data_IF_898044746236
#
_entry.id   IF_898044746236
#
_cell.length_a   1.000
_cell.length_b   1.000
_cell.length_c   1.000
_cell.angle_alpha   90.00
_cell.angle_beta   90.00
_cell.angle_gamma   90.00
#
_symmetry.space_group_name_H-M   'P 1'
#
loop_
_entity.id
_entity.type
_entity.pdbx_description
1 polymer ?
#
# COMPACT_ATOMS: atom_id res chain seq x y z
N UNK A 1 -0.03 19.75 -19.88
CA UNK A 1 0.31 18.70 -18.40
C UNK A 1 -0.75 19.32 -17.39
N UNK A 2 -1.97 18.62 -17.50
CA UNK A 2 -2.57 18.65 -16.92
C UNK A 2 -3.06 17.55 -15.80
N UNK A 3 -2.39 18.00 -14.69
CA UNK A 3 -2.64 17.50 -13.66
C UNK A 3 -4.11 17.17 -13.33
N UNK A 4 -4.11 15.49 -13.39
CA UNK A 4 -5.90 14.79 -12.68
C UNK A 4 -6.45 15.32 -11.58
N UNK A 5 -7.25 16.24 -11.19
CA UNK A 5 -8.31 16.62 -10.23
C UNK A 5 -8.67 15.78 -9.40
N UNK A 6 -7.39 15.76 -8.67
CA UNK A 6 -7.82 15.85 -6.90
C UNK A 6 -6.93 16.89 -6.38
N UNK A 7 -7.97 17.71 -5.70
CA UNK A 7 -8.34 18.69 -5.33
C UNK A 7 -6.75 18.84 -4.00
N UNK A 8 -5.77 19.47 -4.26
CA UNK A 8 -5.11 19.65 -3.26
C UNK A 8 -5.11 20.62 -2.28
N UNK A 9 -5.25 19.64 -1.18
CA UNK A 9 -5.43 20.04 0.09
C UNK A 9 -4.85 21.27 0.68
N UNK A 10 -5.94 22.29 0.75
CA UNK A 10 -5.27 24.23 0.92
C UNK A 10 -5.40 23.97 2.86
N UNK A 11 -4.33 23.76 3.26
CA UNK A 11 -4.33 24.19 4.98
C UNK A 11 -5.08 25.65 5.41
N UNK A 12 -5.47 25.85 6.28
CA UNK A 12 -5.99 27.50 6.93
C UNK A 12 -5.26 27.20 7.96
N UNK A 13 -4.35 28.03 8.35
CA UNK A 13 -3.54 28.50 9.42
C UNK A 13 -4.08 29.61 10.32
N UNK A 14 -3.94 29.80 11.64
CA UNK A 14 -4.94 30.94 12.38
C UNK A 14 -3.64 31.28 13.40
N UNK A 15 -2.77 30.29 13.92
CA UNK A 15 -2.14 30.58 15.17
C UNK A 15 -0.92 31.59 15.03
N UNK A 16 -0.05 32.32 15.84
CA UNK A 16 0.85 33.15 15.69
C UNK A 16 1.95 32.25 14.25
N UNK A 17 2.69 30.89 14.32
CA UNK A 17 2.77 30.56 13.72
C UNK A 17 1.93 29.90 12.02
N UNK A 18 1.60 30.47 12.17
CA UNK A 18 0.86 30.54 10.54
C UNK A 18 1.43 30.80 9.70
N UNK A 19 2.58 32.10 9.50
CA UNK A 19 3.67 32.41 8.46
C UNK A 19 4.58 31.54 7.42
N UNK A 20 5.18 30.86 9.51
CA UNK A 20 6.22 29.82 8.98
C UNK A 20 5.16 28.57 8.92
N UNK A 21 4.10 28.10 9.24
CA UNK A 21 3.77 26.75 8.62
C UNK A 21 3.26 26.67 7.06
N UNK A 22 2.93 28.06 6.47
CA UNK A 22 2.64 28.65 5.21
C UNK A 22 3.89 28.13 4.63
N UNK A 23 4.94 28.63 4.98
CA UNK A 23 6.06 28.76 4.14
C UNK A 23 6.58 26.87 3.67
N UNK A 24 6.29 26.34 5.18
CA UNK A 24 6.88 25.01 5.20
C UNK A 24 6.06 24.55 4.31
N UNK A 25 4.63 24.47 4.40
CA UNK A 25 4.24 23.98 3.32
C UNK A 25 4.11 23.75 1.70
N UNK A 26 4.59 25.22 1.21
CA UNK A 26 4.79 25.82 0.18
C UNK A 26 6.38 25.32 -0.52
N UNK A 27 7.26 25.32 0.61
CA UNK A 27 8.80 24.38 0.08
C UNK A 27 8.51 22.89 0.38
N UNK A 28 7.52 22.44 0.87
CA UNK A 28 7.60 20.61 0.52
C UNK A 28 6.64 20.54 -0.90
N UNK A 29 5.95 21.53 -1.01
CA UNK A 29 4.88 21.72 -2.31
C UNK A 29 6.08 22.00 -3.39
N UNK A 30 6.89 22.69 -3.39
CA UNK A 30 7.94 23.19 -4.70
C UNK A 30 8.62 22.12 -5.00
N UNK A 31 9.54 21.55 -3.58
CA UNK A 31 9.76 20.08 -3.91
C UNK A 31 9.70 18.97 -4.44
N UNK A 32 8.45 19.22 -5.34
CA UNK A 32 7.72 18.10 -5.51
C UNK A 32 6.70 17.14 -5.03
N UNK A 33 6.84 17.32 -3.67
CA UNK A 33 6.16 16.73 -2.77
C UNK A 33 4.26 17.12 -2.54
N UNK A 34 3.39 15.99 -2.22
CA UNK A 34 1.97 16.69 -2.13
C UNK A 34 1.58 17.06 -1.24
N UNK A 35 1.99 16.34 -0.40
CA UNK A 35 2.58 17.02 1.45
C UNK A 35 0.68 17.11 2.09
N UNK A 36 0.00 16.34 1.24
CA UNK A 36 -1.60 17.01 2.09
C UNK A 36 -1.75 16.29 3.32
N UNK A 37 -1.59 14.92 3.96
CA UNK A 37 -1.50 14.84 5.18
C UNK A 37 -0.33 15.53 6.41
N UNK A 38 0.87 15.67 6.14
CA UNK A 38 1.35 16.31 7.00
C UNK A 38 1.00 17.61 6.84
N UNK A 39 0.53 18.23 6.20
CA UNK A 39 -0.32 19.46 5.89
C UNK A 39 -1.73 19.70 6.65
N UNK A 40 -2.17 18.27 7.15
CA UNK A 40 -3.25 18.36 7.74
C UNK A 40 -2.97 17.97 9.47
N UNK A 41 -1.87 17.24 9.36
CA UNK A 41 -1.03 17.06 11.06
C UNK A 41 -1.04 18.60 11.64
N UNK A 42 -0.30 19.45 10.94
CA UNK A 42 0.05 20.72 10.80
C UNK A 42 -1.16 21.95 11.39
N UNK A 43 -2.06 21.72 10.59
CA UNK A 43 -3.17 22.14 10.81
C UNK A 43 -3.90 21.95 12.06
N UNK A 44 -4.04 20.63 12.48
CA UNK A 44 -4.48 20.45 13.63
C UNK A 44 -3.44 20.80 14.76
N UNK A 45 -2.43 20.75 14.76
CA UNK A 45 -1.43 21.58 15.73
C UNK A 45 -1.10 23.05 16.16
N UNK A 46 -1.80 23.72 14.59
CA UNK A 46 -1.91 24.93 14.58
C UNK A 46 -3.24 25.87 15.02
N UNK A 47 -4.44 24.73 14.93
CA UNK A 47 -5.96 24.87 15.66
C UNK A 47 -5.49 24.51 17.30
N UNK A 48 -4.93 23.79 17.93
CA UNK A 48 -4.50 23.28 19.26
C UNK A 48 -3.89 24.65 19.71
N UNK A 49 -3.04 24.95 19.02
CA UNK A 49 -2.51 26.77 19.65
C UNK A 49 -3.01 27.58 19.35
N UNK A 50 -3.92 28.08 18.08
CA UNK A 50 -4.91 29.07 18.63
C UNK A 50 -5.62 28.92 19.28
N UNK A 51 -6.70 28.57 19.68
CA UNK A 51 -7.80 27.83 20.75
C UNK A 51 -7.04 27.74 22.13
N UNK A 52 -5.66 27.59 22.35
CA UNK A 52 -5.24 27.67 23.51
C UNK A 52 -4.12 28.84 23.47
N UNK A 53 -4.01 29.85 23.10
CA UNK A 53 -2.97 30.39 22.93
C UNK A 53 -2.34 31.65 24.20
N UNK A 54 -3.61 31.50 25.05
CA UNK A 54 -3.28 32.07 26.46
C UNK A 54 -2.56 31.27 26.99
N UNK A 55 -2.42 29.95 27.05
CA UNK A 55 -2.07 28.67 27.64
C UNK A 55 -0.58 28.83 27.44
N UNK A 56 -0.36 29.00 25.74
CA UNK A 56 0.31 28.73 25.19
C UNK A 56 0.78 29.24 23.77
N UNK A 57 0.97 30.44 24.18
CA UNK A 57 1.76 31.38 23.49
C UNK A 57 2.61 31.10 21.94
N UNK A 58 3.11 29.96 22.38
CA UNK A 58 4.50 29.17 21.17
C UNK A 58 4.14 27.93 21.63
N UNK A 59 4.88 27.01 20.22
CA UNK A 59 5.03 25.53 20.78
C UNK A 59 6.40 25.49 21.56
N UNK A 60 5.97 25.06 23.08
CA UNK A 60 7.39 24.48 23.81
C UNK A 60 6.61 23.00 24.02
N UNK A 61 7.44 22.47 24.77
CA UNK A 61 7.27 20.97 25.45
C UNK A 61 6.06 20.92 26.24
N UNK A 62 5.26 21.80 26.68
CA UNK A 62 4.04 21.47 27.36
C UNK A 62 3.05 21.33 26.34
N UNK A 63 3.07 22.43 25.16
CA UNK A 63 1.92 22.63 24.36
C UNK A 63 2.13 21.31 23.68
N UNK A 64 3.55 20.70 23.12
CA UNK A 64 3.53 19.31 22.15
C UNK A 64 2.64 18.32 23.02
N UNK A 65 2.94 18.56 24.33
CA UNK A 65 2.62 17.22 25.15
C UNK A 65 1.41 17.52 25.06
N UNK A 66 0.65 18.43 25.52
CA UNK A 66 -1.12 18.24 25.45
C UNK A 66 -1.88 18.32 24.04
N UNK A 67 -0.71 18.90 23.31
CA UNK A 67 -1.39 18.60 21.79
C UNK A 67 -1.35 16.41 21.76
N UNK A 68 -0.24 16.40 21.86
CA UNK A 68 0.05 14.71 21.77
C UNK A 68 -1.35 13.75 22.11
N UNK A 69 -1.34 14.47 23.54
CA UNK A 69 -2.79 13.70 24.68
C UNK A 69 -4.04 13.69 23.86
N UNK A 70 -4.57 15.02 22.86
CA UNK A 70 -5.57 14.65 22.40
C UNK A 70 -5.48 13.51 21.40
N UNK A 71 -4.28 12.95 21.10
CA UNK A 71 -4.26 11.84 20.25
C UNK A 71 -4.26 10.65 20.95
N UNK A 72 -4.35 10.42 22.42
CA UNK A 72 -4.25 9.04 22.61
C UNK A 72 -5.30 8.21 22.21
N UNK A 73 -6.44 8.41 21.77
CA UNK A 73 -7.66 7.32 21.20
C UNK A 73 -6.72 7.21 19.96
N UNK A 74 -5.77 7.40 19.40
CA UNK A 74 -5.40 7.08 17.96
C UNK A 74 -3.83 6.39 18.45
N UNK A 75 -4.02 4.84 17.31
CA UNK A 75 -2.97 4.12 17.46
C UNK A 75 -1.82 4.42 17.25
N UNK A 76 -0.29 4.32 18.62
CA UNK A 76 0.82 4.27 18.61
C UNK A 76 1.71 4.66 17.32
N UNK A 77 1.56 4.36 16.27
CA UNK A 77 1.83 4.34 14.99
C UNK A 77 1.37 5.53 14.14
N UNK A 78 0.17 5.68 13.85
CA UNK A 78 -0.08 6.94 13.63
C UNK A 78 0.43 8.07 14.58
N UNK A 79 -0.06 8.30 16.29
CA UNK A 79 0.69 9.14 17.13
C UNK A 79 2.55 9.55 16.32
N UNK A 80 3.00 8.38 16.71
CA UNK A 80 4.64 8.70 16.56
C UNK A 80 4.64 9.48 14.41
N UNK A 81 4.14 9.11 13.82
CA UNK A 81 3.84 9.42 12.46
C UNK A 81 3.68 10.98 12.40
N UNK A 82 2.86 11.79 13.22
CA UNK A 82 2.20 12.73 13.44
C UNK A 82 3.19 13.59 14.18
N UNK A 83 3.78 13.05 15.21
CA UNK A 83 4.63 13.86 16.34
C UNK A 83 6.19 13.88 14.96
N UNK A 84 6.54 12.81 14.61
CA UNK A 84 7.74 12.85 13.43
C UNK A 84 7.35 13.75 12.65
N UNK A 85 6.27 14.28 11.92
CA UNK A 85 5.75 15.49 11.29
C UNK A 85 6.23 16.52 11.80
N UNK A 86 5.95 17.02 12.96
CA UNK A 86 6.08 18.18 13.88
C UNK A 86 7.70 18.40 13.93
N UNK A 87 8.36 17.00 14.64
CA UNK A 87 9.67 17.38 14.62
C UNK A 87 10.28 18.00 13.15
N UNK A 88 10.02 17.23 12.49
CA UNK A 88 10.41 17.28 11.14
C UNK A 88 10.22 19.39 10.66
N UNK A 89 8.96 19.91 11.03
CA UNK A 89 8.76 21.64 11.31
C UNK A 89 9.91 22.19 12.06
N UNK A 90 9.59 21.61 13.21
CA UNK A 90 10.26 22.43 14.22
C UNK A 90 12.01 22.37 13.62
N UNK A 91 12.62 21.34 13.20
CA UNK A 91 14.04 21.34 12.78
C UNK A 91 13.75 22.65 11.44
N UNK A 92 12.78 22.80 10.24
CA UNK A 92 13.04 23.64 9.51
C UNK A 92 12.42 24.98 10.15
N UNK A 93 12.04 25.41 10.91
CA UNK A 93 11.91 26.62 11.99
C UNK A 93 12.91 26.70 12.31
N UNK A 94 13.70 25.78 12.86
CA UNK A 94 15.01 26.01 13.52
C UNK A 94 15.93 27.02 13.25
N UNK A 95 16.30 26.51 11.79
CA UNK A 95 17.08 27.72 10.74
C UNK A 95 16.89 28.71 10.62
N UNK A 96 15.85 29.66 10.94
CA UNK A 96 15.69 31.00 11.75
C UNK A 96 15.54 31.61 12.91
N UNK A 97 14.86 30.44 13.67
CA UNK A 97 14.70 30.72 15.23
C UNK A 97 15.62 29.58 16.09
N UNK A 98 16.80 30.10 16.34
CA UNK A 98 17.89 28.38 16.68
C UNK A 98 17.55 28.32 18.05
N UNK A 99 16.54 28.67 18.96
CA UNK A 99 16.12 28.63 20.31
C UNK A 99 14.88 27.93 20.19
N UNK A 100 14.18 27.64 18.83
CA UNK A 100 12.35 27.03 19.08
C UNK A 100 13.13 25.89 19.53
N UNK A 101 11.75 25.21 20.42
CA UNK A 101 11.55 24.06 20.76
C UNK A 101 11.62 22.92 19.80
N UNK A 102 12.00 22.05 19.56
CA UNK A 102 12.17 20.63 18.60
C UNK A 102 12.00 19.76 19.58
N UNK A 103 11.20 18.78 19.59
CA UNK A 103 10.56 17.42 19.76
C UNK A 103 11.78 16.90 19.91
N UNK A 104 12.00 15.47 20.57
CA UNK A 104 13.16 14.25 20.91
C UNK A 104 12.16 13.31 19.81
N UNK A 105 12.76 12.63 18.97
CA UNK A 105 11.83 11.52 18.36
C UNK A 105 12.39 10.12 19.38
N UNK A 106 13.83 10.14 20.28
CA UNK A 106 13.74 9.46 21.01
C UNK A 106 12.09 8.58 22.55
N UNK A 107 11.90 10.06 22.68
CA UNK A 107 10.54 9.81 23.26
C UNK A 107 9.17 9.25 22.96
N UNK A 108 8.98 9.40 21.42
CA UNK A 108 8.03 9.26 20.85
C UNK A 108 7.62 7.47 20.85
N UNK A 109 6.14 7.52 20.80
CA UNK A 109 5.70 5.95 21.01
C UNK A 109 6.43 5.13 20.01
N UNK A 110 6.98 3.69 20.32
CA UNK A 110 7.70 2.85 19.26
C UNK A 110 6.42 2.59 18.07
N UNK A 111 7.00 2.39 17.04
CA UNK A 111 6.32 1.27 16.05
C UNK A 111 5.55 -0.13 16.68
N UNK A 112 4.07 0.14 16.52
CA UNK A 112 3.70 -1.27 16.58
C UNK A 112 4.05 -2.33 15.69
N UNK A 113 4.27 -3.81 16.24
CA UNK A 113 4.62 -4.89 15.07
C UNK A 113 4.31 -4.71 14.29
N UNK A 114 5.21 -4.88 13.19
CA UNK A 114 4.67 -4.74 11.60
C UNK A 114 3.87 -6.25 11.57
N UNK A 115 2.65 -5.72 11.39
CA UNK A 115 1.11 -6.75 10.99
C UNK A 115 1.70 -7.64 10.00
N UNK A 116 1.80 -9.51 10.51
CA UNK A 116 2.57 -10.18 9.59
C UNK A 116 1.81 -10.10 8.69
N UNK A 117 1.58 -10.12 7.46
CA UNK A 117 0.72 -10.12 6.35
C UNK A 117 -0.09 -11.56 5.90
N UNK A 118 -1.61 -11.43 5.67
CA UNK A 118 -2.15 -12.81 5.25
C UNK A 118 -1.68 -12.89 3.58
N UNK A 119 -1.21 -13.79 3.97
CA UNK A 119 -0.99 -14.20 2.15
C UNK A 119 -1.54 -15.58 1.60
N UNK A 120 -2.38 -14.81 0.46
CA UNK A 120 -3.85 -15.66 -0.16
C UNK A 120 -3.16 -17.16 -1.30
N UNK A 121 -3.93 -17.92 -0.59
CA UNK A 121 -3.63 -19.20 -1.41
C UNK A 121 -4.30 -19.12 -2.82
N UNK A 122 -4.06 -19.52 -3.68
CA UNK A 122 -4.78 -19.55 -5.37
C UNK A 122 -6.05 -19.84 -5.34
N UNK A 123 -6.51 -20.74 -4.15
CA UNK A 123 -8.08 -21.36 -4.57
C UNK A 123 -8.44 -20.20 -3.70
N UNK A 124 -8.15 -19.20 -3.05
CA UNK A 124 -9.06 -18.57 -1.83
C UNK A 124 -9.36 -16.96 -3.48
N UNK A 125 -8.08 -17.00 -3.61
CA UNK A 125 -8.10 -16.26 -4.44
C UNK A 125 -9.16 -16.44 -6.04
N UNK A 126 -9.18 -18.05 -6.54
CA UNK A 126 -9.87 -18.16 -7.25
C UNK A 126 -11.81 -17.94 -6.52
N UNK A 127 -11.86 -18.61 -5.58
CA UNK A 127 -12.90 -18.16 -4.58
C UNK A 127 -13.70 -16.35 -4.78
N UNK A 128 -12.86 -16.07 -4.63
CA UNK A 128 -12.83 -14.24 -4.57
C UNK A 128 -12.85 -13.65 -5.94
N UNK A 129 -12.58 -13.99 -7.07
CA UNK A 129 -13.01 -13.82 -8.55
C UNK A 129 -14.09 -14.30 -8.75
N UNK A 130 -14.85 -15.55 -8.14
CA UNK A 130 -16.06 -15.87 -8.63
C UNK A 130 -17.36 -15.24 -7.97
N UNK A 131 -16.88 -15.05 -6.52
CA UNK A 131 -17.68 -14.07 -5.86
C UNK A 131 -17.87 -12.38 -6.53
N UNK A 132 -16.96 -12.08 -6.89
CA UNK A 132 -16.52 -10.92 -7.49
C UNK A 132 -17.95 -10.48 -8.54
N UNK A 133 -17.73 -12.15 -9.38
CA UNK A 133 -18.59 -12.48 -10.78
C UNK A 133 -19.97 -11.85 -10.32
N UNK A 134 -20.34 -12.35 -9.28
CA UNK A 134 -21.94 -12.73 -8.76
C UNK A 134 -21.85 -11.04 -7.94
N UNK A 135 -21.52 -10.04 -7.76
CA UNK A 135 -21.47 -8.58 -6.81
C UNK A 135 -22.98 -7.91 -7.75
N UNK A 136 -23.93 -7.57 -7.13
CA UNK A 136 -24.74 -7.08 -7.60
C UNK A 136 -24.18 -5.71 -8.32
N UNK A 137 -25.08 -4.99 -9.44
CA UNK A 137 -24.80 -3.71 -10.14
C UNK A 137 -25.64 -2.81 -9.45
N UNK A 138 -25.23 -1.47 -9.01
CA UNK A 138 -25.92 -0.38 -9.05
C UNK A 138 -25.55 0.85 -10.11
N UNK A 139 -26.58 1.77 -10.32
CA UNK A 139 -26.46 3.09 -10.85
C UNK A 139 -24.88 3.90 -10.76
N UNK A 140 -24.68 3.50 -9.69
CA UNK A 140 -22.85 4.15 -9.47
C UNK A 140 -22.29 3.40 -9.83
N UNK A 141 -21.99 2.19 -10.06
CA UNK A 141 -21.14 0.83 -10.13
C UNK A 141 -21.76 -0.39 -10.90
N UNK A 142 -21.95 0.30 -12.41
CA UNK A 142 -22.68 -0.45 -13.58
C UNK A 142 -21.74 -1.67 -13.97
N UNK A 143 -20.57 -1.43 -13.83
CA UNK A 143 -19.84 -2.68 -13.66
C UNK A 143 -18.93 -2.92 -12.75
N UNK A 144 -19.77 -3.00 -11.66
CA UNK A 144 -19.01 -3.81 -10.14
C UNK A 144 -18.50 -5.04 -10.33
N UNK A 145 -19.05 -5.84 -10.84
CA UNK A 145 -18.40 -7.51 -11.20
C UNK A 145 -17.10 -7.10 -11.75
N UNK A 146 -17.11 -6.51 -12.54
CA UNK A 146 -15.73 -6.89 -13.79
C UNK A 146 -15.28 -5.69 -13.53
N UNK A 147 -15.32 -4.81 -12.75
CA UNK A 147 -14.17 -3.57 -12.15
C UNK A 147 -13.74 -4.50 -10.75
N UNK A 148 -14.53 -4.94 -10.07
CA UNK A 148 -13.82 -5.68 -8.49
C UNK A 148 -12.80 -7.01 -9.02
N UNK A 149 -13.36 -8.00 -10.11
CA UNK A 149 -12.88 -9.16 -10.11
C UNK A 149 -11.37 -8.39 -11.22
N UNK A 150 -11.73 -7.42 -11.89
CA UNK A 150 -10.43 -6.87 -12.65
C UNK A 150 -9.46 -6.46 -11.59
N UNK A 151 -9.42 -5.55 -10.59
CA UNK A 151 -9.47 -5.02 -9.57
C UNK A 151 -8.04 -6.21 -8.69
N UNK A 152 -8.64 -7.48 -8.36
CA UNK A 152 -8.18 -8.25 -7.51
C UNK A 152 -7.36 -9.00 -8.38
N UNK A 153 -7.34 -9.16 -9.68
CA UNK A 153 -6.66 -9.69 -10.50
C UNK A 153 -5.52 -9.27 -10.67
N UNK A 154 -5.75 -7.76 -10.99
CA UNK A 154 -4.04 -7.04 -11.31
C UNK A 154 -3.65 -6.95 -9.84
N UNK A 155 -4.45 -6.70 -8.64
CA UNK A 155 -3.81 -6.77 -7.45
C UNK A 155 -2.27 -8.06 -6.89
N UNK A 156 -3.04 -8.54 -7.34
CA UNK A 156 -3.12 -10.42 -6.90
C UNK A 156 -1.87 -10.73 -8.05
N UNK A 157 -1.44 -10.43 -9.11
CA UNK A 157 -0.71 -10.97 -10.34
C UNK A 157 0.23 -9.85 -10.55
N UNK A 158 0.16 -8.80 -10.50
CA UNK A 158 0.77 -7.90 -10.74
C UNK A 158 1.50 -7.31 -9.86
N UNK A 159 0.89 -7.28 -8.59
CA UNK A 159 1.51 -6.75 -7.60
C UNK A 159 1.35 -5.25 -7.30
N UNK A 160 0.82 -4.98 -8.06
CA UNK A 160 0.62 -3.24 -7.93
C UNK A 160 0.05 -2.78 -6.58
N UNK A 161 0.67 -1.35 -6.63
CA UNK A 161 -0.04 -0.77 -5.15
C UNK A 161 -1.32 -0.21 -5.03
N UNK A 162 -2.54 -0.20 -4.59
CA UNK A 162 -4.00 -0.08 -4.76
C UNK A 162 -4.03 1.68 -5.26
N UNK A 163 -3.34 2.22 -5.25
CA UNK A 163 -3.07 3.54 -4.93
C UNK A 163 -2.50 3.87 -6.58
N UNK A 164 -1.60 3.08 -7.21
CA UNK A 164 -1.55 2.95 -8.89
C UNK A 164 -2.34 2.10 -9.20
N UNK A 165 -3.17 1.32 -8.93
CA UNK A 165 -4.25 0.17 -9.71
C UNK A 165 -5.47 1.77 -9.62
N UNK A 166 -5.65 2.20 -8.67
CA UNK A 166 -7.02 3.93 -8.86
C UNK A 166 -6.62 4.53 -9.75
N UNK A 167 -5.17 4.96 -10.37
CA UNK A 167 -4.35 6.14 -10.82
C UNK A 167 -4.42 5.80 -12.46
N UNK A 168 -4.33 3.72 -12.40
CA UNK A 168 -4.00 4.06 -13.67
C UNK A 168 -5.85 4.18 -14.86
N UNK A 169 -5.21 4.15 -16.16
CA UNK A 169 -6.30 4.66 -17.11
C UNK A 169 -6.74 3.71 -18.13
N UNK A 170 -7.21 3.93 -19.15
CA UNK A 170 -7.23 3.23 -20.41
C UNK A 170 -5.98 3.02 -21.11
N UNK A 171 -5.44 4.34 -21.10
CA UNK A 171 -4.53 4.50 -22.17
C UNK A 171 -2.92 3.96 -21.01
N UNK A 172 -3.07 3.75 -20.10
CA UNK A 172 -2.14 3.10 -19.40
C UNK A 172 -2.17 1.67 -19.88
N UNK A 173 -2.94 1.27 -20.55
CA UNK A 173 -2.91 -0.57 -21.16
C UNK A 173 -2.47 -0.39 -22.60
N UNK A 174 -1.56 -0.88 -22.94
CA UNK A 174 -0.62 -1.45 -24.23
C UNK A 174 -1.29 -2.97 -24.28
N UNK A 175 -2.08 -2.87 -25.08
CA UNK A 175 -2.70 -4.39 -25.38
C UNK A 175 -1.54 -4.70 -26.74
N UNK A 176 -0.75 -4.25 -27.09
CA UNK A 176 0.14 -5.11 -28.42
C UNK A 176 1.27 -5.48 -27.38
N UNK A 177 1.72 -4.84 -26.47
CA UNK A 177 2.69 -5.01 -26.17
C UNK A 177 2.37 -5.97 -24.87
N UNK A 178 1.37 -5.79 -24.60
CA UNK A 178 0.49 -6.67 -23.08
C UNK A 178 1.32 -5.70 -22.17
N UNK A 179 1.22 -4.74 -21.74
CA UNK A 179 1.85 -4.04 -20.97
C UNK A 179 1.01 -3.03 -20.24
N UNK A 180 1.22 -3.18 -18.70
CA UNK A 180 0.48 -1.69 -17.98
C UNK A 180 1.59 -0.85 -17.63
N UNK A 181 1.07 0.71 -18.41
CA UNK A 181 2.38 1.99 -18.21
C UNK A 181 2.05 2.51 -16.48
N UNK A 182 2.50 1.98 -15.46
CA UNK A 182 2.16 2.59 -13.86
C UNK A 182 3.33 3.86 -13.97
N UNK A 183 2.31 5.10 -14.00
CA UNK A 183 2.98 6.83 -14.13
C UNK A 183 3.16 7.10 -12.55
N UNK A 184 4.22 7.99 -12.71
CA UNK A 184 4.28 8.95 -11.07
C UNK A 184 4.08 8.00 -9.77
N UNK A 185 4.75 7.12 -9.55
CA UNK A 185 4.31 6.33 -7.98
C UNK A 185 4.76 6.98 -7.56
N UNK A 186 5.47 6.86 -5.95
CA UNK A 186 6.12 7.39 -5.20
C UNK A 186 7.35 7.59 -5.33
N UNK A 187 7.82 9.02 -5.79
CA UNK A 187 9.22 9.40 -6.02
C UNK A 187 9.51 9.44 -7.29
N UNK A 188 7.80 9.70 -7.99
CA UNK A 188 8.35 10.15 -9.75
C UNK A 188 8.49 9.23 -10.40
N UNK A 189 9.06 7.72 -9.89
CA UNK A 189 9.19 6.82 -11.01
C UNK A 189 8.34 6.42 -11.85
N UNK A 190 8.72 6.19 -13.26
CA UNK A 190 7.24 5.32 -13.92
C UNK A 190 8.16 4.00 -14.16
N UNK A 191 7.38 3.06 -14.41
CA UNK A 191 7.34 1.51 -15.04
C UNK A 191 6.62 0.72 -15.56
N UNK A 192 6.97 0.57 -16.84
CA UNK A 192 6.37 -1.01 -17.78
C UNK A 192 6.09 -2.28 -16.83
N UNK A 193 4.78 -2.96 -16.63
CA UNK A 193 4.70 -3.86 -15.92
C UNK A 193 4.16 -4.85 -17.52
N UNK A 194 4.89 -6.07 -17.87
CA UNK A 194 4.22 -7.02 -18.46
C UNK A 194 3.57 -7.66 -17.63
N UNK A 195 2.44 -8.10 -18.92
CA UNK A 195 1.07 -8.53 -17.90
C UNK A 195 1.13 -9.96 -19.31
N UNK A 196 0.95 -11.11 -18.25
CA UNK A 196 0.31 -12.58 -19.50
C UNK A 196 -0.76 -12.12 -20.02
N UNK A 197 -0.95 -13.65 -20.75
CA UNK A 197 -1.65 -13.45 -21.67
C UNK A 197 -3.04 -13.53 -21.03
N UNK A 198 -3.69 -14.47 -20.25
CA UNK A 198 -4.84 -14.76 -19.15
C UNK A 198 -4.97 -13.15 -18.67
N UNK A 199 -3.98 -12.32 -17.76
CA UNK A 199 -4.27 -11.12 -17.47
C UNK A 199 -5.25 -10.03 -18.73
N UNK A 200 -4.38 -10.40 -19.71
CA UNK A 200 -4.78 -9.56 -21.08
C UNK A 200 -6.37 -9.66 -21.61
N UNK A 201 -6.77 -10.99 -21.43
CA UNK A 201 -8.00 -11.60 -21.92
C UNK A 201 -9.03 -10.94 -20.68
N UNK A 202 -8.49 -10.70 -19.46
CA UNK A 202 -9.33 -10.24 -18.28
C UNK A 202 -9.73 -8.71 -18.82
N UNK A 203 -8.73 -7.94 -18.67
CA UNK A 203 -8.63 -6.71 -19.34
C UNK A 203 -9.37 -6.48 -20.24
N UNK A 204 -9.50 -7.65 -21.24
CA UNK A 204 -10.16 -7.54 -22.88
C UNK A 204 -11.87 -7.66 -22.29
N UNK A 205 -12.26 -8.55 -21.17
CA UNK A 205 -13.38 -8.56 -21.64
C UNK A 205 -14.29 -7.48 -20.19
N UNK A 206 -13.46 -6.87 -19.58
CA UNK A 206 -13.82 -5.73 -19.36
C UNK A 206 -13.70 -4.55 -19.94
N UNK A 207 -12.76 -4.39 -21.07
CA UNK A 207 -13.15 -3.24 -22.00
C UNK A 207 -14.62 -3.72 -23.31
N UNK A 208 -14.75 -5.17 -23.51
CA UNK A 208 -16.03 -5.13 -24.17
C UNK A 208 -17.36 -5.11 -23.19
N UNK A 209 -16.71 -5.46 -21.91
CA UNK A 209 -17.92 -5.12 -20.97
C UNK A 209 -18.69 -3.74 -20.94
N UNK A 210 -17.43 -2.87 -20.62
CA UNK A 210 -17.63 -1.49 -20.62
C UNK A 210 -17.96 -0.63 -22.17
N UNK A 211 -17.63 -1.09 -23.19
CA UNK A 211 -18.29 -0.95 -24.25
C UNK A 211 -19.52 -1.58 -24.77
N UNK A 212 -20.28 -2.40 -24.62
CA UNK A 212 -21.83 -3.03 -24.27
C UNK A 212 -22.44 -1.80 -23.78
N UNK A 213 -22.26 -1.40 -22.64
CA UNK A 213 -22.66 -0.63 -21.50
C UNK A 213 -22.64 0.74 -22.24
N UNK A 214 -21.97 1.27 -23.30
CA UNK A 214 -21.80 2.52 -23.97
C UNK A 214 -21.37 3.52 -22.86
N UNK A 215 -19.99 2.98 -21.58
CA UNK A 215 -19.16 3.74 -20.83
C UNK A 215 -18.10 3.97 -21.45
N UNK A 216 -17.36 5.36 -20.91
CA UNK A 216 -16.28 6.42 -21.54
C UNK A 216 -15.36 4.97 -21.84
N UNK A 217 -14.56 5.23 -22.82
CA UNK A 217 -13.58 4.74 -23.63
C UNK A 217 -12.37 5.55 -24.02
N UNK A 218 -12.49 6.66 -23.77
CA UNK A 218 -11.16 7.80 -23.65
C UNK A 218 -10.18 7.14 -22.95
N UNK A 219 -8.68 7.40 -23.39
CA UNK A 219 -7.26 7.19 -22.85
C UNK A 219 -7.39 7.03 -21.55
N UNK A 220 -7.81 8.60 -21.32
CA UNK A 220 -7.39 9.42 -19.53
C UNK A 220 -8.67 8.83 -18.90
N UNK A 221 -9.74 7.87 -19.39
CA UNK A 221 -10.71 7.66 -18.45
C UNK A 221 -10.36 6.86 -17.24
N UNK A 222 -10.50 6.49 -16.08
CA UNK A 222 -9.89 5.62 -14.89
C UNK A 222 -10.46 4.35 -15.75
N UNK A 223 -9.23 3.24 -15.23
CA UNK A 223 -9.17 2.26 -15.47
C UNK A 223 -10.65 1.71 -14.37
N UNK A 224 -10.61 1.62 -13.52
CA UNK A 224 -11.00 1.00 -12.35
C UNK A 224 -12.26 2.14 -11.94
N UNK A 225 -13.25 2.29 -12.63
CA UNK A 225 -14.19 3.43 -12.94
C UNK A 225 -15.46 3.12 -12.31
N UNK A 226 -16.06 4.04 -11.97
CA UNK A 226 -17.67 4.20 -11.33
C UNK A 226 -17.83 5.62 -11.55
N UNK A 227 -19.53 5.46 -11.66
CA UNK A 227 -20.88 6.29 -12.02
C UNK A 227 -20.39 7.59 -11.61
N UNK A 228 -20.58 6.84 -10.19
CA UNK A 228 -20.85 7.77 -8.67
C UNK A 228 -19.75 9.55 -9.16
N UNK A 229 -20.92 10.71 -8.55
CA UNK A 229 -20.45 11.97 -8.56
C UNK A 229 -19.35 12.56 -9.65
N UNK A 230 -20.59 12.15 -10.79
CA UNK A 230 -20.50 12.19 -12.79
C UNK A 230 -19.13 11.55 -12.99
N UNK A 231 -18.95 10.14 -12.58
CA UNK A 231 -18.12 9.18 -13.32
C UNK A 231 -16.55 9.60 -12.99
N UNK A 232 -15.74 8.60 -12.48
CA UNK A 232 -14.50 8.39 -12.40
C UNK A 232 -13.79 7.22 -11.82
N UNK A 233 -12.53 7.15 -11.15
CA UNK A 233 -11.96 6.29 -10.69
C UNK A 233 -12.64 5.89 -9.06
N UNK A 234 -12.46 4.44 -8.94
CA UNK A 234 -12.93 3.70 -7.68
C UNK A 234 -12.11 4.71 -6.47
N UNK A 235 -12.39 5.45 -5.39
CA UNK A 235 -11.55 5.54 -4.25
C UNK A 235 -11.28 4.29 -3.36
N UNK A 236 -10.11 4.70 -2.50
CA UNK A 236 -9.58 3.48 -1.85
C UNK A 236 -10.57 2.61 -0.66
N UNK A 237 -11.13 4.14 -0.16
CA UNK A 237 -12.78 3.28 0.53
C UNK A 237 -14.07 2.60 -0.17
N UNK A 238 -14.11 3.19 -1.21
CA UNK A 238 -15.17 2.12 -2.42
C UNK A 238 -14.39 0.63 -2.59
N UNK A 239 -13.35 0.85 -2.87
CA UNK A 239 -12.50 -0.47 -3.13
C UNK A 239 -12.40 -1.49 -2.14
N UNK A 240 -12.23 -0.98 -0.86
CA UNK A 240 -12.14 -1.50 0.59
C UNK A 240 -13.59 -1.99 0.96
N UNK A 241 -14.53 -1.44 0.41
CA UNK A 241 -16.38 -1.59 0.93
C UNK A 241 -16.64 -2.66 -0.06
N UNK A 242 -16.31 -2.75 -1.35
CA UNK A 242 -16.63 -4.02 -2.55
C UNK A 242 -16.10 -5.30 -2.04
N UNK A 243 -14.85 -5.06 -1.49
CA UNK A 243 -13.66 -6.29 -0.93
C UNK A 243 -14.35 -7.05 0.25
N UNK A 244 -14.22 -6.14 1.29
CA UNK A 244 -14.86 -6.55 2.61
C UNK A 244 -15.53 -7.82 2.27
N UNK A 245 -17.00 -7.35 2.24
CA UNK A 245 -18.03 -8.25 2.02
C UNK A 245 -17.53 -9.93 1.69
N UNK A 246 -16.69 -9.88 0.12
CA UNK A 246 -16.48 -10.96 -0.47
C UNK A 246 -15.35 -12.01 0.37
N UNK A 247 -14.80 -11.26 1.42
CA UNK A 247 -13.73 -11.78 2.34
C UNK A 247 -14.98 -12.95 3.24
N UNK A 248 -16.05 -11.97 3.56
CA UNK A 248 -16.94 -12.87 4.38
C UNK A 248 -17.49 -13.29 3.47
N UNK A 249 -18.02 -13.58 2.62
CA UNK A 249 -18.72 -14.47 1.75
C UNK A 249 -18.41 -15.76 1.60
N UNK A 250 -16.73 -16.05 1.57
CA UNK A 250 -15.69 -16.27 0.94
C UNK A 250 -15.29 -17.61 2.41
N UNK A 251 -15.70 -16.73 4.02
CA UNK A 251 -15.13 -17.30 4.41
C UNK A 251 -13.63 -17.02 5.13
N UNK A 252 -12.83 -16.11 4.41
CA UNK A 252 -11.58 -15.65 4.57
C UNK A 252 -11.15 -14.58 5.61
N UNK A 253 -10.36 -15.42 6.92
CA UNK A 253 -10.22 -14.68 7.39
C UNK A 253 -9.05 -14.75 8.36
N UNK A 254 -8.28 -13.85 8.89
CA UNK A 254 -6.58 -14.30 9.51
C UNK A 254 -7.20 -15.09 10.91
N UNK A 255 -5.59 -15.70 11.22
CA UNK A 255 -5.95 -16.66 12.42
C UNK A 255 -6.26 -15.62 13.60
N UNK A 256 -6.06 -14.46 13.47
CA UNK A 256 -6.77 -13.64 14.65
C UNK A 256 -8.40 -13.13 14.44
N UNK A 257 -9.08 -13.72 13.57
CA UNK A 257 -10.81 -13.69 12.75
C UNK A 257 -10.43 -12.54 12.44
N UNK A 258 -9.83 -11.88 12.31
CA UNK A 258 -9.72 -10.49 11.34
C UNK A 258 -9.79 -10.45 9.74
N UNK A 259 -10.41 -9.93 9.21
CA UNK A 259 -10.40 -9.69 7.82
C UNK A 259 -9.40 -9.28 7.57
N UNK A 260 -8.46 -10.01 6.26
CA UNK A 260 -7.28 -9.64 5.63
C UNK A 260 -7.55 -8.12 4.52
N UNK A 261 -6.02 -7.44 4.31
CA UNK A 261 -6.04 -6.07 3.96
C UNK A 261 -6.32 -6.59 3.02
N UNK A 262 -6.89 -5.50 0.96
CA UNK A 262 -6.74 -5.39 0.43
C UNK A 262 -4.88 -5.66 -0.47
N UNK A 263 -4.17 -4.75 0.30
CA UNK A 263 -2.87 -5.20 0.52
C UNK A 263 -2.12 -6.16 0.27
N UNK A 264 -2.77 -6.95 1.48
CA UNK A 264 -2.54 -8.09 1.29
C UNK A 264 -2.43 -9.33 0.09
N UNK A 265 -2.88 -9.18 -0.74
CA UNK A 265 -3.06 -9.56 -2.43
C UNK A 265 -1.55 -8.98 -2.86
N UNK A 266 -1.15 -7.88 -2.71
CA UNK A 266 0.27 -7.58 -3.08
C UNK A 266 1.48 -8.45 -2.07
N UNK A 267 1.04 -8.27 -1.02
CA UNK A 267 2.17 -9.54 -0.33
C UNK A 267 2.44 -10.56 -1.00
N UNK A 268 0.77 -11.44 -1.32
CA UNK A 268 0.70 -12.77 -2.21
C UNK A 268 1.52 -12.89 -3.16
N UNK A 269 0.96 -11.98 -3.84
CA UNK A 269 2.64 -11.38 -5.09
C UNK A 269 3.92 -11.92 -4.86
N UNK A 270 4.01 -11.01 -3.99
CA UNK A 270 5.61 -10.86 -3.82
C UNK A 270 6.49 -12.50 -3.18
N UNK A 271 5.41 -13.37 -2.07
CA UNK A 271 5.61 -14.44 -1.53
C UNK A 271 5.60 -15.41 -2.56
N UNK A 272 4.57 -15.65 -3.28
CA UNK A 272 4.72 -16.78 -4.02
C UNK A 272 4.83 -16.22 -5.39
N UNK A 273 6.13 -15.12 -5.67
CA UNK A 273 7.20 -14.83 -6.39
C UNK A 273 8.52 -15.65 -6.19
N UNK A 274 9.06 -15.31 -4.66
CA UNK A 274 9.89 -15.96 -4.26
C UNK A 274 9.65 -17.31 -3.94
N UNK A 275 8.52 -18.04 -3.51
CA UNK A 275 8.30 -19.47 -3.51
C UNK A 275 8.60 -19.75 -5.15
N UNK A 276 7.78 -19.56 -5.46
CA UNK A 276 8.21 -20.43 -7.20
C UNK A 276 10.21 -19.90 -7.43
N UNK A 277 10.67 -19.09 -7.22
CA UNK A 277 11.85 -19.04 -7.46
C UNK A 277 12.89 -19.84 -6.72
N UNK A 278 12.43 -20.45 -5.47
CA UNK A 278 12.93 -21.34 -4.22
C UNK A 278 12.67 -22.77 -4.77
N UNK A 279 11.31 -22.91 -5.55
CA UNK A 279 11.38 -24.52 -5.60
C UNK A 279 11.95 -24.84 -6.94
N UNK A 280 12.18 -23.79 -8.06
CA UNK A 280 13.02 -23.74 -8.85
C UNK A 280 14.19 -24.00 -9.10
N UNK A 281 15.14 -23.78 -8.02
CA UNK A 281 16.40 -23.94 -7.37
C UNK A 281 17.17 -22.88 -7.79
N UNK A 282 16.18 -21.15 -8.04
CA UNK A 282 16.73 -20.13 -8.40
C UNK A 282 17.67 -19.42 -7.50
N UNK A 283 18.60 -18.96 -7.92
CA UNK A 283 18.99 -17.76 -6.64
C UNK A 283 18.57 -16.55 -6.60
N UNK A 284 17.58 -16.63 -5.17
CA UNK A 284 16.78 -15.73 -4.52
C UNK A 284 17.69 -14.19 -4.41
N UNK A 285 18.32 -14.53 -3.77
CA UNK A 285 18.98 -13.25 -3.65
C UNK A 285 19.61 -12.47 -4.43
N UNK A 286 19.88 -13.30 -5.69
CA UNK A 286 20.09 -12.56 -6.72
C UNK A 286 19.22 -11.42 -7.26
N UNK A 287 17.59 -12.51 -7.39
CA UNK A 287 16.47 -11.90 -7.88
C UNK A 287 15.80 -10.60 -7.15
N UNK A 288 16.28 -10.71 -5.36
CA UNK A 288 15.96 -9.61 -4.78
C UNK A 288 15.22 -8.40 -5.29
N UNK A 289 16.86 -7.53 -5.96
CA UNK A 289 16.16 -6.76 -6.84
C UNK A 289 15.66 -6.46 -7.72
N UNK A 290 15.65 -7.69 -8.62
CA UNK A 290 14.72 -7.58 -9.83
C UNK A 290 13.20 -6.97 -9.08
N UNK A 291 12.82 -7.99 -8.08
CA UNK A 291 11.20 -8.07 -7.53
C UNK A 291 11.15 -6.91 -7.07
N UNK A 292 12.17 -6.08 -5.89
CA UNK A 292 11.97 -4.65 -6.12
C UNK A 292 11.86 -3.48 -7.01
N UNK A 293 12.44 -3.63 -7.65
CA UNK A 293 11.94 -3.05 -8.91
C UNK A 293 11.20 -3.01 -9.44
N UNK A 294 10.30 -4.38 -9.90
CA UNK A 294 8.68 -4.85 -10.35
C UNK A 294 7.87 -4.33 -9.10
N UNK A 295 8.18 -4.28 -7.72
CA UNK A 295 7.33 -4.18 -6.98
C UNK A 295 7.01 -2.16 -7.15
N UNK A 296 8.44 -1.99 -6.99
CA UNK A 296 8.40 -0.33 -7.05
C UNK A 296 8.38 0.07 -6.29
N UNK A 297 9.43 -0.80 -5.29
CA UNK A 297 10.46 -0.61 -3.90
C UNK A 297 11.30 0.57 -4.08
N UNK A 298 11.49 1.58 -2.95
CA UNK A 298 12.33 2.52 -2.91
C UNK A 298 13.90 2.33 -2.63
N UNK A 299 13.47 0.64 -1.92
CA UNK A 299 15.13 0.23 -1.45
C UNK A 299 14.77 -1.57 -1.07
N UNK A 300 15.89 -2.24 -1.68
CA UNK A 300 15.56 -3.89 -1.65
C UNK A 300 15.00 -4.13 0.20
N UNK A 301 15.16 -3.55 0.71
CA UNK A 301 15.05 -3.73 2.01
C UNK A 301 13.84 -3.92 2.48
N UNK A 302 12.75 -3.26 1.58
CA UNK A 302 11.58 -3.54 1.79
C UNK A 302 11.00 -4.79 1.28
N UNK A 303 11.47 -5.40 0.44
CA UNK A 303 11.79 -7.25 -0.57
C UNK A 303 12.23 -7.75 0.72
N UNK A 304 13.31 -7.64 1.28
CA UNK A 304 13.93 -8.26 2.24
C UNK A 304 12.81 -9.03 3.60
N UNK A 305 12.32 -8.07 4.00
CA UNK A 305 10.91 -7.99 4.67
C UNK A 305 10.13 -9.52 4.65
N UNK A 306 9.90 -9.79 3.50
CA UNK A 306 9.49 -11.42 3.26
C UNK A 306 10.07 -12.64 3.22
N UNK A 307 11.55 -13.04 3.36
CA UNK A 307 12.09 -13.39 3.71
C UNK A 307 11.89 -14.04 5.43
N UNK A 308 11.93 -13.00 6.05
CA UNK A 308 12.28 -13.48 7.33
C UNK A 308 11.38 -13.69 8.22
N UNK A 309 10.00 -13.83 7.27
CA UNK A 309 8.31 -13.79 8.04
C UNK A 309 7.54 -14.60 7.85
N UNK A 310 7.53 -15.30 6.89
CA UNK A 310 6.12 -16.01 5.78
C UNK A 310 7.01 -17.81 5.59
N UNK A 311 5.99 -18.27 6.62
CA UNK A 311 5.90 -19.75 6.79
C UNK A 311 6.21 -20.24 5.33
N UNK A 312 5.43 -19.99 4.01
CA UNK A 312 5.34 -20.64 2.95
C UNK A 312 6.71 -20.61 2.08
N UNK A 313 7.79 -19.66 2.21
CA UNK A 313 9.20 -19.48 2.20
C UNK A 313 9.75 -20.08 2.98
N UNK A 314 9.68 -20.08 4.22
CA UNK A 314 10.27 -21.47 4.94
C UNK A 314 10.04 -22.75 4.79
N UNK A 315 9.15 -23.44 4.52
CA UNK A 315 9.02 -24.46 4.19
C UNK A 315 9.60 -24.90 2.60
N UNK A 316 9.35 -23.96 1.82
CA UNK A 316 10.00 -24.19 0.49
C UNK A 316 11.98 -24.08 0.75
N UNK A 317 12.60 -23.07 1.76
CA UNK A 317 13.42 -23.05 1.52
C UNK A 317 13.93 -24.57 2.40
N UNK A 318 13.28 -25.28 3.18
CA UNK A 318 13.31 -26.55 4.18
C UNK A 318 13.43 -27.94 3.09
N UNK A 319 12.40 -27.37 2.35
CA UNK A 319 11.95 -28.64 1.05
C UNK A 319 13.64 -28.63 0.32
N UNK A 320 13.93 -27.54 -0.23
CA UNK A 320 15.18 -27.33 -1.12
C UNK A 320 16.66 -28.06 -0.46
N UNK A 321 16.44 -27.41 0.97
CA UNK A 321 17.49 -27.82 2.02
C UNK A 321 17.87 -29.48 2.23
N UNK A 322 16.55 -30.12 2.42
CA UNK A 322 15.81 -31.49 2.25
C UNK A 322 16.30 -32.33 1.01
N UNK A 323 16.19 -31.77 -0.04
CA UNK A 323 16.27 -32.39 -1.41
C UNK A 323 17.50 -32.58 -1.71
N UNK A 324 18.58 -31.45 -1.17
CA UNK A 324 20.26 -31.39 -1.31
C UNK A 324 21.13 -31.77 -0.41
N UNK A 325 20.82 -31.94 0.93
CA UNK A 325 21.18 -32.30 2.04
C UNK A 325 20.76 -33.32 2.67
N UNK A 326 19.27 -33.95 2.63
CA UNK A 326 18.46 -34.86 3.12
C UNK A 326 19.65 -36.23 3.94
N UNK A 327 20.42 -36.76 2.75
CA UNK A 327 21.01 -37.65 2.33
C UNK A 327 22.13 -37.70 4.13
N UNK A 328 22.58 -36.55 3.54
CA UNK A 328 23.91 -36.39 4.27
C UNK A 328 23.44 -36.38 5.99
N UNK A 329 22.27 -35.59 5.92
CA UNK A 329 22.27 -35.40 7.48
C UNK A 329 21.20 -36.43 7.94
N UNK A 330 20.59 -37.29 7.05
CA UNK A 330 19.53 -38.69 7.91
C UNK A 330 20.74 -39.33 9.12
N UNK A 331 20.12 -39.54 10.44
CA UNK A 331 20.87 -40.64 10.96
C UNK A 331 21.36 -41.42 10.37
N UNK A 332 22.86 -42.07 10.58
CA UNK A 332 22.99 -43.06 10.20
C UNK A 332 22.29 -44.75 10.78
N UNK A 333 22.27 -45.60 9.92
CA UNK A 333 21.41 -46.68 10.54
C UNK A 333 22.03 -47.30 11.08
N UNK A 334 21.35 -47.42 12.52
CA UNK A 334 21.35 -48.33 13.79
C UNK A 334 22.21 -49.39 13.28
N UNK A 335 23.80 -49.48 13.88
CA UNK A 335 24.50 -51.00 13.22
C UNK A 335 23.11 -51.76 14.35
N UNK A 336 22.53 -52.44 13.32
CA UNK A 336 21.48 -53.85 14.12
C UNK A 336 22.23 -54.90 15.00
N UNK A 337 21.53 -54.76 16.56
CA UNK A 337 22.29 -55.32 17.36
C UNK A 337 22.80 -57.20 16.68
N UNK A 338 24.66 -57.17 17.04
CA UNK A 338 25.00 -58.20 17.43
C UNK A 338 24.10 -59.32 18.79
N UNK A 339 23.58 -59.90 18.37
CA UNK A 339 22.92 -61.20 19.18
C UNK A 339 23.84 -61.57 20.11
N UNK A 340 23.78 -62.07 21.19
CA UNK A 340 24.23 -63.13 21.64
C UNK A 340 23.17 -63.90 22.12
#
# INVERSE_FOLDING_TARGET
MLTRGRTVFTPVFLSRLKPIFSRYVDLKRALGRRFDLPARTLQSLDRFLHEHHGKYPDLNSAAFEAWCHSYEHVSSGVRRVRMLEVAAFCLYRRRTEPQCFVPDPSSFPAYHQRLKPYIFSEVEVAKLLRAASGLPRCPASPLRPEVIRLAITLLFTTGIRRGELLGLTLGDYDRRESTLHIRETKFYKSRLLPINDSIAEEMDQYLRARARRKLPLSPDTALIWNAAWGGGAYSGVGLRHAFQPLLQTCGIVTAKGASPRIHDLRHSFAVNALVRWYRAGADVEAKLPLLATYLGHGSAVSTHYYLHFIEPIRTAASERFANRYGELVSPLPNPAGRRR
#
